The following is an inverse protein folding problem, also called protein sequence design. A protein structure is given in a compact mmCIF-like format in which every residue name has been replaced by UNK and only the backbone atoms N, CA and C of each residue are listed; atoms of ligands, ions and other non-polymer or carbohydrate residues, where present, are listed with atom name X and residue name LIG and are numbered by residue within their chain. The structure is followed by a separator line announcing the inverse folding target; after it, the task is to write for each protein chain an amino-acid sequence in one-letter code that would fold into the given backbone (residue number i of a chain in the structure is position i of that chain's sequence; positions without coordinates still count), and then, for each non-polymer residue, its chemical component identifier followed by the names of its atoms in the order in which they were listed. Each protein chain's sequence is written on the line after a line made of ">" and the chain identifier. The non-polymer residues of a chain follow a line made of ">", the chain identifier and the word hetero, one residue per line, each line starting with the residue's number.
data_IF_221042381957
#
_entry.id   IF_221042381957
#
_cell.length_a   1.000
_cell.length_b   1.000
_cell.length_c   1.000
_cell.angle_alpha   90.00
_cell.angle_beta   90.00
_cell.angle_gamma   90.00
#
_symmetry.space_group_name_H-M   'P 1'
#
loop_
_entity.id
_entity.type
_entity.pdbx_description
1 polymer ?
#
# COMPACT_ATOMS: atom_id res chain seq x y z
N UNK A 1 -5.09 16.41 1.32
CA UNK A 1 -4.37 15.07 0.76
C UNK A 1 -3.67 14.46 2.49
N UNK A 2 -3.66 12.72 2.40
CA UNK A 2 -2.37 12.74 3.42
C UNK A 2 -1.07 12.68 3.12
N UNK A 3 -0.53 12.49 4.24
CA UNK A 3 1.34 12.63 3.99
C UNK A 3 1.27 10.78 3.85
N UNK A 4 2.21 10.53 2.85
CA UNK A 4 2.19 9.21 2.80
C UNK A 4 4.31 8.84 3.05
N UNK A 5 4.39 7.94 3.96
CA UNK A 5 5.86 7.95 4.04
C UNK A 5 6.09 6.29 3.74
N UNK A 6 7.36 5.96 2.94
CA UNK A 6 7.43 4.64 2.41
C UNK A 6 8.10 3.82 3.64
N UNK A 7 7.57 2.35 3.59
CA UNK A 7 8.99 1.95 4.54
C UNK A 7 9.88 1.32 3.37
N UNK A 8 10.85 1.03 4.05
CA UNK A 8 12.53 0.16 3.65
C UNK A 8 11.62 -0.91 2.73
N UNK A 9 10.89 -1.93 3.64
CA UNK A 9 10.95 -3.06 2.88
C UNK A 9 9.91 -2.73 1.80
N UNK A 10 8.94 -2.01 1.16
CA UNK A 10 8.22 -1.62 0.46
C UNK A 10 9.46 -1.23 -0.60
N UNK A 11 10.05 0.07 -0.13
CA UNK A 11 10.98 0.65 -1.08
C UNK A 11 11.93 -0.29 -2.21
N UNK A 12 12.49 -1.73 -1.43
CA UNK A 12 13.07 -2.39 -1.58
C UNK A 12 12.39 -3.33 -2.54
N UNK A 13 11.29 -3.60 -2.43
CA UNK A 13 10.58 -4.47 -3.28
C UNK A 13 9.92 -3.55 -4.95
N UNK A 14 10.24 -2.72 -4.52
CA UNK A 14 9.50 -1.67 -5.47
C UNK A 14 10.56 -1.58 -5.99
N UNK A 15 11.97 -0.98 -6.08
CA UNK A 15 13.28 -1.36 -6.54
C UNK A 15 13.42 -2.15 -6.76
N UNK A 16 12.53 -3.52 -7.10
CA UNK A 16 13.44 -4.93 -7.91
C UNK A 16 12.24 -5.02 -8.99
N UNK A 17 11.21 -3.87 -8.85
CA UNK A 17 10.13 -4.37 -9.62
C UNK A 17 10.71 -4.00 -11.17
N UNK A 18 10.51 -4.66 -12.47
CA UNK A 18 11.66 -4.65 -13.76
C UNK A 18 10.18 -4.25 -14.86
N UNK A 19 9.11 -4.40 -14.46
CA UNK A 19 7.74 -4.49 -15.22
C UNK A 19 7.35 -2.94 -15.13
N UNK A 20 7.10 -1.78 -16.04
CA UNK A 20 7.12 -0.90 -15.91
C UNK A 20 5.56 -0.40 -16.07
N UNK A 21 4.52 -1.39 -16.35
CA UNK A 21 3.58 -1.08 -16.21
C UNK A 21 2.80 -1.51 -15.29
N UNK A 22 3.47 -2.83 -14.01
CA UNK A 22 3.07 -3.19 -12.89
C UNK A 22 3.33 -1.94 -11.54
N UNK A 23 4.47 -0.65 -12.00
CA UNK A 23 4.97 -0.10 -11.49
C UNK A 23 3.60 1.16 -11.42
N UNK A 24 3.60 1.46 -12.32
CA UNK A 24 2.44 2.35 -12.98
C UNK A 24 0.75 1.98 -12.59
N UNK A 25 1.04 1.00 -12.20
CA UNK A 25 -0.14 0.43 -11.41
C UNK A 25 -0.08 0.61 -9.73
N UNK A 26 1.02 0.37 -9.61
CA UNK A 26 1.35 0.65 -8.10
C UNK A 26 0.92 1.86 -7.78
N UNK A 27 1.50 2.93 -8.74
CA UNK A 27 1.21 4.40 -8.22
C UNK A 27 0.59 4.81 -8.50
N UNK A 28 -0.70 4.36 -9.16
CA UNK A 28 -2.06 4.61 -9.43
C UNK A 28 -2.65 4.43 -8.42
N UNK A 29 -2.39 2.90 -7.44
CA UNK A 29 -3.01 2.90 -6.22
C UNK A 29 -2.58 3.62 -5.26
N UNK A 30 -1.31 4.03 -4.99
CA UNK A 30 -0.88 5.18 -4.17
C UNK A 30 -0.97 6.42 -4.27
N UNK A 31 -1.74 6.94 -5.21
CA UNK A 31 -2.34 8.31 -5.86
C UNK A 31 -4.06 7.55 -4.93
N UNK A 32 -4.64 7.15 -4.98
CA UNK A 32 -6.16 6.30 -4.57
C UNK A 32 -5.70 6.75 -3.30
N UNK A 33 -4.98 6.23 -2.77
CA UNK A 33 -4.82 6.08 -1.02
C UNK A 33 -4.68 7.78 -0.94
N UNK A 34 -3.59 8.60 -1.43
CA UNK A 34 -3.81 9.92 -0.80
C UNK A 34 -5.01 10.93 -1.13
N UNK A 35 -5.89 10.61 -2.12
CA UNK A 35 -7.16 11.18 -2.04
C UNK A 35 -8.14 9.90 -1.03
N UNK A 36 -8.06 8.87 -0.84
CA UNK A 36 -9.07 8.52 0.02
C UNK A 36 -8.25 7.27 0.99
N UNK A 37 -7.84 7.94 2.31
CA UNK A 37 -7.03 6.42 2.66
C UNK A 37 -8.11 5.65 3.15
N UNK A 38 -9.24 5.65 3.44
CA UNK A 38 -10.37 4.13 3.37
C UNK A 38 -10.34 3.65 2.08
N UNK A 39 -9.84 3.80 1.07
CA UNK A 39 -10.27 3.05 -0.12
C UNK A 39 -10.08 1.17 -0.08
N UNK A 40 -8.43 1.31 0.75
CA UNK A 40 -8.36 -0.11 0.94
C UNK A 40 -8.85 -0.83 2.07
N UNK A 41 -9.02 -2.60 1.74
CA UNK A 41 -9.85 -3.48 2.67
C UNK A 41 -9.54 -3.25 3.79
N UNK A 42 -9.84 -3.80 5.08
CA UNK A 42 -9.07 -3.71 6.23
C UNK A 42 -9.00 -4.76 6.62
N UNK A 43 -7.61 -4.82 7.31
CA UNK A 43 -7.32 -6.47 7.33
C UNK A 43 -7.20 -6.47 9.09
N UNK A 44 -8.13 -7.88 9.33
CA UNK A 44 -8.95 -8.20 10.21
C UNK A 44 -7.72 -8.86 10.97
N UNK A 45 -7.67 -8.80 12.53
CA UNK A 45 -7.27 -9.34 13.37
C UNK A 45 -5.27 -8.95 13.26
N UNK A 46 -5.08 -7.46 12.66
CA UNK A 46 -4.10 -7.12 12.76
C UNK A 46 -4.21 -5.42 12.71
N UNK A 47 -3.36 -5.29 13.34
CA UNK A 47 -3.67 -3.59 14.04
C UNK A 47 -4.77 -2.74 13.23
N UNK A 48 -5.47 -1.57 14.39
CA UNK A 48 -6.55 -1.41 13.64
C UNK A 48 -5.98 -0.27 12.75
N UNK A 49 -6.48 -0.05 11.82
CA UNK A 49 -5.96 1.25 10.59
C UNK A 49 -4.74 0.19 9.25
N UNK A 50 -4.76 -0.91 9.76
CA UNK A 50 -4.34 -1.71 8.46
C UNK A 50 -5.07 -2.11 7.19
N UNK A 51 -4.83 -1.85 6.36
CA UNK A 51 -5.61 -1.74 4.74
C UNK A 51 -5.03 -2.53 3.87
N UNK A 52 -5.33 -3.09 2.46
CA UNK A 52 -4.79 -3.64 1.95
C UNK A 52 -5.70 -3.63 0.73
N UNK A 53 -4.91 -3.24 -0.61
CA UNK A 53 -5.58 -3.20 -1.68
C UNK A 53 -5.24 -4.31 -2.99
N UNK A 54 -5.86 -5.20 -3.27
CA UNK A 54 -5.70 -5.94 -4.51
C UNK A 54 -4.83 -5.26 -5.87
N UNK A 55 -3.52 -5.35 -6.88
CA UNK A 55 -3.29 -5.11 -7.83
C UNK A 55 -2.99 -6.35 -8.38
N UNK A 56 -3.83 -6.69 -9.08
CA UNK A 56 -3.71 -7.63 -10.15
C UNK A 56 -3.23 -9.51 -9.09
N UNK A 57 -2.35 -9.83 -9.33
CA UNK A 57 -1.80 -11.44 -8.11
C UNK A 57 -1.28 -10.88 -6.84
N UNK A 58 -1.17 -9.11 -6.54
CA UNK A 58 -0.09 -8.92 -5.72
C UNK A 58 -1.36 -8.19 -4.70
N UNK A 59 -0.51 -8.03 -3.33
CA UNK A 59 -1.42 -7.04 -2.31
C UNK A 59 -0.30 -6.09 -2.26
N UNK A 60 -0.98 -4.59 -2.23
CA UNK A 60 -0.61 -3.46 -1.12
C UNK A 60 -0.88 -3.26 -0.14
N UNK A 61 -0.16 -3.59 1.10
CA UNK A 61 -0.63 -3.02 2.85
C UNK A 61 -0.13 -1.58 2.84
N UNK A 62 -0.89 -1.22 3.80
CA UNK A 62 -1.26 -0.30 4.15
C UNK A 62 -1.45 0.59 5.65
N UNK A 63 -0.73 1.18 6.08
CA UNK A 63 -1.58 1.62 7.35
C UNK A 63 -1.90 3.17 7.63
N UNK A 64 -3.49 3.41 7.96
CA UNK A 64 -3.54 4.71 7.82
C UNK A 64 -3.83 4.96 9.08
N UNK A 65 -3.00 6.33 9.91
CA UNK A 65 -3.33 7.24 11.22
C UNK A 65 -4.12 8.15 10.61
N UNK A 66 -5.20 8.19 11.16
CA UNK A 66 -6.56 9.08 10.95
C UNK A 66 -6.25 10.42 11.54
N UNK A 67 -5.90 10.27 12.62
CA UNK A 67 -5.77 11.42 13.94
C UNK A 67 -4.49 12.30 13.25
N UNK A 68 -3.25 11.50 12.54
CA UNK A 68 -2.21 12.18 12.18
C UNK A 68 -2.07 12.77 10.33
N UNK A 69 -3.24 12.14 9.86
CA UNK A 69 -3.57 12.66 8.22
C UNK A 69 -2.51 11.89 7.76
N UNK A 70 -1.69 10.45 8.23
CA UNK A 70 -0.50 10.12 7.65
C UNK A 70 -1.08 8.82 6.78
N UNK A 71 -0.39 8.48 6.46
CA UNK A 71 -0.06 6.33 5.59
C UNK A 71 1.12 6.56 5.27
N UNK A 72 1.63 4.86 5.89
CA UNK A 72 2.90 4.50 6.12
C UNK A 72 2.29 3.57 4.74
N UNK A 73 2.97 3.17 3.92
CA UNK A 73 3.35 2.00 2.87
C UNK A 73 4.43 0.91 3.76
N UNK A 74 3.27 0.11 3.63
CA UNK A 74 3.97 -1.04 4.54
C UNK A 74 4.60 -1.99 3.53
N UNK A 75 4.12 -3.27 2.71
CA UNK A 75 5.07 -3.70 1.66
C UNK A 75 3.71 -3.70 0.40
N UNK A 76 4.70 -4.16 -0.28
CA UNK A 76 4.06 -5.23 -1.60
C UNK A 76 4.58 -6.20 -1.73
N UNK A 77 3.38 -7.44 -1.83
CA UNK A 77 3.80 -8.74 -2.03
C UNK A 77 3.27 -9.65 -2.98
N UNK A 78 3.13 -10.73 -3.44
CA UNK A 78 2.61 -11.55 -4.03
C UNK A 78 1.46 -11.99 -3.04
N UNK A 79 -0.25 -12.10 -3.95
CA UNK A 79 -0.97 -12.52 -2.74
C UNK A 79 -0.75 -13.70 -2.32
N UNK A 80 -0.02 -15.05 -2.99
CA UNK A 80 0.50 -16.28 -2.20
C UNK A 80 1.72 -16.53 -1.46
N UNK A 81 1.97 -15.27 -1.29
CA UNK A 81 3.19 -14.99 0.04
C UNK A 81 2.37 -14.51 1.21
N UNK A 82 2.17 -15.22 2.51
CA UNK A 82 1.96 -14.57 3.62
C UNK A 82 2.89 -14.85 5.07
#
# INVERSE_FOLDING_TARGET
>A
MVDVIFLDKFKKTFSKIKDSLLKERIIKQIEKIKINPEVGKPIKNIRKGTRKLYIKLFKLSYEYFKDKNLVYILEFYHKDEQ
#
